data_IF_308934545175
#
_entry.id   IF_308934545175
#
_cell.length_a   1.000
_cell.length_b   1.000
_cell.length_c   1.000
_cell.angle_alpha   90.00
_cell.angle_beta   90.00
_cell.angle_gamma   90.00
#
_symmetry.space_group_name_H-M   'P 1'
#
loop_
_entity.id
_entity.type
_entity.pdbx_description
1 polymer ?
#
# COMPACT_ATOMS: atom_id res chain seq x y z
N UNK A 1 -0.60 -8.03 9.85
CA UNK A 1 0.42 -8.65 9.11
C UNK A 1 0.52 -8.17 7.83
N UNK A 2 1.46 -7.96 7.12
CA UNK A 2 2.03 -7.17 5.92
C UNK A 2 1.83 -7.89 4.81
N UNK A 3 1.01 -7.80 4.01
CA UNK A 3 0.55 -8.51 2.61
C UNK A 3 1.06 -8.15 1.20
N UNK A 4 1.66 -8.97 -0.03
CA UNK A 4 1.61 -8.66 -0.83
C UNK A 4 1.16 -8.96 -2.02
N UNK A 5 0.43 -8.73 -3.18
CA UNK A 5 -0.46 -8.88 -3.98
C UNK A 5 -0.06 -8.12 -5.48
N UNK A 6 0.08 -9.29 -6.10
CA UNK A 6 -0.12 -9.44 -7.62
C UNK A 6 -0.76 -9.11 -8.69
N UNK A 7 -0.82 -8.22 -9.24
CA UNK A 7 -1.98 -8.07 -10.30
C UNK A 7 -1.60 -8.26 -12.03
N UNK A 8 -1.95 -8.52 -12.93
CA UNK A 8 -1.40 -8.72 -14.30
C UNK A 8 -1.61 -7.35 -14.87
N UNK A 9 -1.06 -6.76 -15.45
CA UNK A 9 -1.00 -5.70 -16.15
C UNK A 9 -1.78 -5.62 -17.43
N UNK A 10 -2.71 -4.69 -17.15
CA UNK A 10 -3.82 -4.76 -18.86
C UNK A 10 -3.97 -3.12 -18.78
N UNK A 11 -3.77 -2.29 -18.12
CA UNK A 11 -3.80 -1.19 -17.93
C UNK A 11 -3.51 -0.30 -17.07
N UNK A 12 -2.27 0.35 -16.79
CA UNK A 12 -1.63 0.68 -15.38
C UNK A 12 -2.28 2.35 -14.86
N UNK A 13 -2.34 3.32 -16.28
CA UNK A 13 -2.45 4.32 -15.80
C UNK A 13 -3.57 4.82 -15.03
N UNK A 14 -4.64 3.65 -15.67
CA UNK A 14 -6.35 3.61 -15.33
C UNK A 14 -6.53 2.99 -13.93
N UNK A 15 -5.79 2.39 -12.86
CA UNK A 15 -6.10 1.34 -12.44
C UNK A 15 -5.62 2.03 -11.50
N UNK A 16 -4.19 2.99 -11.31
CA UNK A 16 -3.60 3.64 -10.01
C UNK A 16 -4.46 5.07 -9.19
N UNK A 17 -5.17 5.76 -10.50
CA UNK A 17 -6.60 6.78 -9.92
C UNK A 17 -7.70 5.69 -9.18
N UNK A 18 -8.03 4.34 -9.82
CA UNK A 18 -9.02 3.75 -9.50
C UNK A 18 -8.95 2.92 -7.90
N UNK A 19 -7.57 2.53 -7.52
CA UNK A 19 -7.20 2.21 -6.86
C UNK A 19 -7.23 2.93 -5.57
N UNK A 20 -6.62 4.33 -5.94
CA UNK A 20 -6.87 5.42 -4.87
C UNK A 20 -8.30 6.05 -4.67
N UNK A 21 -8.94 5.85 -5.93
CA UNK A 21 -10.34 6.35 -5.35
C UNK A 21 -11.31 5.39 -4.58
N UNK A 22 -11.04 4.28 -5.15
CA UNK A 22 -11.76 2.85 -3.70
C UNK A 22 -10.93 3.40 -3.09
N UNK A 23 -9.94 3.14 -2.82
CA UNK A 23 -9.44 3.40 -1.39
C UNK A 23 -9.74 4.63 -0.16
N UNK A 24 -10.20 5.61 -1.02
CA UNK A 24 -10.77 6.91 -0.39
C UNK A 24 -12.30 6.61 0.10
N UNK A 25 -12.67 6.03 -0.57
CA UNK A 25 -14.17 5.24 -0.69
C UNK A 25 -14.16 4.36 0.86
N UNK A 26 -13.54 3.03 0.85
CA UNK A 26 -13.29 2.43 1.78
C UNK A 26 -12.86 2.82 2.78
N UNK A 27 -11.84 4.29 3.02
CA UNK A 27 -11.67 5.08 4.44
C UNK A 27 -13.05 5.34 4.61
N UNK A 28 -13.61 5.76 3.96
CA UNK A 28 -14.78 6.22 4.47
C UNK A 28 -15.57 5.64 5.41
N UNK A 29 -15.75 4.73 4.87
CA UNK A 29 -16.62 3.33 5.78
C UNK A 29 -15.65 2.72 6.89
N UNK A 30 -14.37 2.78 6.73
CA UNK A 30 -13.39 1.90 7.70
C UNK A 30 -12.56 3.12 8.04
N UNK A 31 -13.22 4.34 8.70
CA UNK A 31 -12.56 5.46 9.29
C UNK A 31 -10.63 5.47 10.32
N UNK A 32 -11.48 4.32 10.63
CA UNK A 32 -10.10 4.26 11.83
C UNK A 32 -9.00 3.66 11.09
N UNK A 33 -8.74 3.06 9.80
CA UNK A 33 -7.69 3.18 9.43
C UNK A 33 -7.15 5.01 9.27
N UNK A 34 -7.96 5.57 8.85
CA UNK A 34 -7.42 6.98 7.96
C UNK A 34 -7.11 7.88 9.50
N UNK A 35 -7.04 7.15 10.81
CA UNK A 35 -6.45 7.79 11.61
C UNK A 35 -4.98 7.31 12.50
N UNK A 36 -5.20 7.96 13.24
CA UNK A 36 -3.81 7.67 14.26
C UNK A 36 -3.90 7.24 15.93
N UNK A 37 -2.89 6.64 16.38
CA UNK A 37 -2.86 5.91 17.52
C UNK A 37 -2.90 7.50 18.77
N UNK A 38 -3.78 6.93 19.38
CA UNK A 38 -3.30 8.47 20.51
C UNK A 38 -2.40 8.37 21.31
N UNK A 39 -1.76 9.86 21.04
CA UNK A 39 -0.37 10.18 21.66
C UNK A 39 -0.49 9.56 23.78
N UNK A 40 -1.33 10.16 24.40
CA UNK A 40 -1.38 10.16 25.19
C UNK A 40 -2.39 8.86 26.23
N UNK A 41 -2.92 8.02 25.14
CA UNK A 41 -3.07 6.66 25.64
C UNK A 41 -3.31 5.82 24.56
N UNK A 42 -2.46 4.98 24.12
CA UNK A 42 -2.38 4.18 22.59
C UNK A 42 -3.69 3.15 22.74
N UNK A 43 -4.31 3.06 23.99
CA UNK A 43 -5.22 2.32 23.45
C UNK A 43 -6.60 2.66 22.88
N UNK A 44 -6.41 3.49 22.30
CA UNK A 44 -7.33 3.71 21.10
C UNK A 44 -6.89 4.83 19.58
N UNK A 45 -7.82 4.67 18.79
CA UNK A 45 -7.31 5.45 17.31
C UNK A 45 -7.85 7.24 17.39
N UNK A 46 -7.18 7.34 17.44
CA UNK A 46 -8.02 8.97 17.19
C UNK A 46 -8.39 8.97 15.81
N UNK A 47 -9.70 9.19 14.83
CA UNK A 47 -10.07 9.01 13.67
C UNK A 47 -10.05 10.83 13.39
N UNK A 48 -9.01 11.03 13.10
CA UNK A 48 -8.52 12.57 12.91
C UNK A 48 -8.48 12.72 11.09
N UNK A 49 -9.15 11.86 10.06
CA UNK A 49 -8.73 11.75 9.20
C UNK A 49 -7.14 12.34 8.68
N UNK A 50 -6.24 12.09 9.09
CA UNK A 50 -5.34 11.97 8.24
C UNK A 50 -4.62 11.23 7.53
N UNK A 51 -5.72 10.33 7.01
CA UNK A 51 -5.54 9.45 5.67
C UNK A 51 -4.36 8.27 6.02
N UNK A 52 -4.28 7.51 5.00
CA UNK A 52 -3.53 6.18 4.57
C UNK A 52 -2.17 6.73 3.51
N UNK A 53 -1.26 6.61 3.82
CA UNK A 53 -0.21 6.77 3.13
C UNK A 53 0.11 5.83 2.20
N UNK A 54 -0.04 6.12 0.55
CA UNK A 54 -0.56 5.47 -1.00
C UNK A 54 1.09 5.75 -1.27
N UNK A 55 1.86 4.80 -1.74
CA UNK A 55 2.99 4.95 -1.98
C UNK A 55 3.12 4.38 -3.63
N UNK A 56 3.49 4.87 -4.49
CA UNK A 56 3.56 4.07 -6.07
C UNK A 56 5.19 4.17 -5.82
N UNK A 57 5.56 2.91 -6.59
CA UNK A 57 7.03 2.80 -6.92
C UNK A 57 6.67 2.20 -8.62
N UNK A 58 8.04 2.00 -9.50
CA UNK A 58 8.19 1.32 -10.61
C UNK A 58 9.75 1.27 -10.65
N UNK A 59 9.24 -0.15 -11.33
CA UNK A 59 10.75 -1.07 -11.51
C UNK A 59 10.58 -1.48 -12.85
N UNK A 60 11.72 -1.65 -13.59
CA UNK A 60 12.30 -1.50 -14.75
C UNK A 60 12.42 -3.34 -14.84
N UNK A 61 11.72 -3.77 -15.66
CA UNK A 61 10.89 -5.39 -15.75
C UNK A 61 9.44 -5.58 -15.78
N UNK A 62 9.09 -7.19 -16.25
CA UNK A 62 7.83 -7.68 -15.83
C UNK A 62 7.51 -8.28 -14.37
N UNK A 63 5.96 -8.35 -14.25
CA UNK A 63 5.95 -9.00 -13.16
C UNK A 63 6.42 -10.58 -13.17
N UNK A 64 5.69 -11.08 -14.30
CA UNK A 64 6.72 -12.61 -14.75
C UNK A 64 7.88 -12.76 -14.49
N UNK A 65 8.78 -11.58 -15.05
CA UNK A 65 10.43 -12.08 -14.70
C UNK A 65 10.59 -11.83 -12.89
N UNK A 66 10.42 -11.27 -12.62
CA UNK A 66 10.04 -10.88 -11.05
C UNK A 66 9.68 -12.49 -10.08
N UNK A 67 8.57 -13.01 -10.40
CA UNK A 67 7.90 -13.89 -9.59
C UNK A 67 8.53 -15.02 -10.37
N UNK A 68 9.43 -15.33 -11.41
CA UNK A 68 10.51 -16.47 -11.45
C UNK A 68 11.48 -16.16 -10.73
N UNK A 69 11.88 -15.00 -10.66
CA UNK A 69 13.79 -14.99 -10.35
C UNK A 69 14.22 -14.23 -9.09
N UNK A 70 12.90 -13.93 -8.17
CA UNK A 70 12.81 -13.08 -6.77
C UNK A 70 13.04 -14.04 -5.50
N UNK A 71 14.04 -14.04 -4.95
CA UNK A 71 13.99 -14.68 -3.29
C UNK A 71 13.38 -14.16 -2.50
N UNK A 72 12.69 -14.89 -1.70
CA UNK A 72 11.71 -14.30 -0.43
C UNK A 72 12.36 -12.84 -0.15
N UNK A 73 13.47 -13.04 0.25
CA UNK A 73 14.19 -11.74 0.76
C UNK A 73 13.79 -10.51 -0.39
N UNK A 74 13.76 -10.32 -1.48
CA UNK A 74 13.26 -9.59 -2.54
C UNK A 74 11.83 -8.94 -2.31
N UNK A 75 11.25 -9.83 -1.27
CA UNK A 75 9.70 -8.86 -0.94
C UNK A 75 9.92 -8.21 0.14
N UNK A 76 11.11 -8.24 1.23
CA UNK A 76 11.38 -7.47 2.39
C UNK A 76 11.56 -5.38 1.91
N UNK A 77 11.72 -5.58 0.58
CA UNK A 77 11.71 -4.09 -0.46
C UNK A 77 10.47 -3.62 -0.41
N UNK A 78 9.28 -4.39 -0.52
CA UNK A 78 8.27 -3.84 -0.67
C UNK A 78 7.28 -3.84 0.49
N UNK A 79 7.84 -4.23 1.78
CA UNK A 79 7.31 -2.94 2.50
C UNK A 79 7.84 -1.99 3.15
N UNK A 80 7.18 -1.00 3.14
CA UNK A 80 7.35 0.60 4.02
C UNK A 80 7.50 -0.09 5.39
N UNK A 81 9.36 -0.26 5.44
CA UNK A 81 9.78 -0.62 7.07
C UNK A 81 9.85 0.78 7.55
N UNK A 82 9.57 1.14 9.16
CA UNK A 82 9.94 2.24 9.93
C UNK A 82 9.47 3.46 9.72
N UNK A 83 7.96 3.56 10.14
CA UNK A 83 7.12 4.79 10.69
C UNK A 83 5.84 4.23 11.59
N UNK A 84 5.86 4.71 13.00
CA UNK A 84 4.69 4.14 13.67
C UNK A 84 3.48 5.01 12.99
N UNK A 85 1.95 4.00 12.66
CA UNK A 85 0.79 4.62 13.35
C UNK A 85 -0.22 4.87 11.82
N UNK A 86 0.86 4.76 10.16
CA UNK A 86 -0.19 4.55 9.38
C UNK A 86 -0.34 3.31 8.58
N UNK A 87 -1.29 3.27 7.80
CA UNK A 87 -1.65 2.42 6.31
C UNK A 87 -1.27 2.84 5.79
N UNK A 88 0.47 1.76 4.91
CA UNK A 88 0.99 1.97 3.92
C UNK A 88 -0.17 1.15 2.88
N UNK A 89 0.00 2.09 1.50
CA UNK A 89 -0.61 0.99 0.54
C UNK A 89 0.58 1.16 -0.51
N UNK A 90 1.76 0.23 -0.91
CA UNK A 90 2.40 -0.10 -1.60
C UNK A 90 1.98 -0.43 -2.74
N UNK A 91 1.99 -0.04 -4.04
CA UNK A 91 1.93 -0.66 -5.44
C UNK A 91 2.78 -1.06 -5.89
N UNK A 92 3.88 -2.26 -6.02
CA UNK A 92 4.75 -2.29 -7.11
C UNK A 92 4.37 -2.74 -8.91
N UNK A 93 4.90 -1.59 -9.47
CA UNK A 93 4.67 -1.44 -10.75
C UNK A 93 5.73 -2.12 -11.13
N UNK A 94 5.51 -2.86 -12.41
CA UNK A 94 6.27 -3.59 -13.28
C UNK A 94 6.52 -3.20 -14.98
N UNK A 95 7.68 -2.29 -15.56
CA UNK A 95 7.36 -2.21 -16.51
C UNK A 95 7.91 -2.87 -17.57
N UNK A 96 7.22 -2.88 -18.83
CA UNK A 96 7.66 -3.93 -19.79
C UNK A 96 9.34 -3.55 -20.41
#
# INVERSE_FOLDING_TARGET
MPMVVFYPNSAIHAKTLDLKNSLSQTLTQYYSFAGRHAKIASAYVDCNDEGAEFLEASVNGTLSNFLQNSLHEDLDQFFPYGTVGTVKVMIFEATE
#
